data_IF_086236354285
#
_entry.id   IF_086236354285
#
_cell.length_a   1.000
_cell.length_b   1.000
_cell.length_c   1.000
_cell.angle_alpha   90.00
_cell.angle_beta   90.00
_cell.angle_gamma   90.00
#
_symmetry.space_group_name_H-M   'P 1'
#
loop_
_entity.id
_entity.type
_entity.pdbx_description
1 polymer ?
#
# COMPACT_ATOMS: atom_id res chain seq x y z
N UNK A 1 3.70 20.24 7.05
CA UNK A 1 2.51 19.49 5.88
C UNK A 1 4.19 18.93 5.27
N UNK A 2 4.34 17.57 5.00
CA UNK A 2 5.14 16.79 4.17
C UNK A 2 4.37 16.68 2.71
N UNK A 3 4.52 17.36 1.80
CA UNK A 3 4.47 17.27 -0.14
C UNK A 3 5.10 15.64 -0.19
N UNK A 4 4.29 14.87 0.27
CA UNK A 4 4.28 13.58 -0.48
C UNK A 4 4.40 13.65 -1.61
N UNK A 5 5.48 13.08 -2.44
CA UNK A 5 5.63 13.63 -3.66
C UNK A 5 4.46 12.07 -4.25
N UNK A 6 3.60 12.77 -4.87
CA UNK A 6 2.59 11.98 -5.07
C UNK A 6 3.00 10.30 -6.26
N UNK A 7 3.77 11.30 -7.34
CA UNK A 7 4.34 10.12 -8.30
C UNK A 7 5.96 9.59 -8.19
N UNK A 8 6.84 10.48 -7.18
CA UNK A 8 7.99 9.74 -7.25
C UNK A 8 8.81 9.52 -8.45
N UNK A 9 9.85 9.09 -8.45
CA UNK A 9 11.02 9.58 -9.27
C UNK A 9 11.10 7.72 -10.09
N UNK A 10 10.06 8.18 -11.64
CA UNK A 10 10.11 7.42 -12.70
C UNK A 10 8.92 6.55 -12.84
N UNK A 11 7.66 6.94 -11.75
CA UNK A 11 6.45 6.17 -11.87
C UNK A 11 5.99 6.65 -13.09
N UNK A 12 4.82 6.43 -13.44
CA UNK A 12 4.22 6.33 -14.69
C UNK A 12 2.87 6.68 -14.23
N UNK A 13 2.21 6.14 -12.67
CA UNK A 13 1.14 6.72 -12.26
C UNK A 13 1.31 6.85 -10.91
N UNK A 14 0.87 7.46 -9.99
CA UNK A 14 0.86 7.59 -8.69
C UNK A 14 1.11 6.41 -7.77
N UNK A 15 2.65 6.81 -6.80
CA UNK A 15 2.74 5.97 -5.68
C UNK A 15 0.99 5.15 -5.65
N UNK A 16 1.56 3.95 -5.41
CA UNK A 16 0.59 3.20 -4.05
C UNK A 16 0.11 3.48 -3.16
N UNK A 17 1.39 3.84 -2.18
CA UNK A 17 0.61 4.14 -1.15
C UNK A 17 -0.06 5.58 -0.90
N UNK A 18 -0.05 6.54 -1.87
CA UNK A 18 -1.00 7.75 -2.01
C UNK A 18 -2.34 6.83 -2.98
N UNK A 19 -2.41 5.72 -3.55
CA UNK A 19 -3.87 5.64 -4.33
C UNK A 19 -4.34 4.80 -3.05
N UNK A 20 -4.07 4.00 -2.93
CA UNK A 20 -4.55 2.87 -0.95
C UNK A 20 -4.72 3.80 -0.38
N UNK A 21 -4.18 5.49 -0.04
CA UNK A 21 -5.41 6.53 0.90
C UNK A 21 -5.82 7.16 0.66
N UNK A 22 -6.23 7.33 -0.71
CA UNK A 22 -7.49 7.58 -1.64
C UNK A 22 -8.70 6.51 -1.40
N UNK A 23 -8.17 5.47 -1.26
CA UNK A 23 -9.14 4.43 -1.01
C UNK A 23 -9.94 4.59 0.53
N UNK A 24 -8.91 4.28 1.57
CA UNK A 24 -9.42 4.95 2.68
C UNK A 24 -10.10 6.41 2.66
N UNK A 25 -9.46 7.09 2.09
CA UNK A 25 -10.19 8.64 2.51
C UNK A 25 -11.41 8.40 1.67
N UNK A 26 -12.29 7.55 0.64
CA UNK A 26 -13.02 7.48 -0.13
C UNK A 26 -14.41 6.89 0.45
N UNK A 27 -14.37 6.71 1.89
CA UNK A 27 -15.10 5.51 2.47
C UNK A 27 -16.25 6.39 2.72
N UNK A 28 -16.22 7.66 2.73
CA UNK A 28 -17.56 8.20 3.12
C UNK A 28 -18.02 8.96 1.91
N UNK A 29 -18.03 8.92 0.88
CA UNK A 29 -18.37 9.35 -0.46
C UNK A 29 -18.86 8.66 -0.86
N UNK A 30 -20.64 8.74 -1.69
CA UNK A 30 -21.68 8.18 -2.40
C UNK A 30 -21.20 7.14 -3.16
N UNK A 31 -19.83 7.25 -3.71
CA UNK A 31 -18.92 5.81 -4.46
C UNK A 31 -17.53 5.85 -3.85
N UNK A 32 -17.12 4.99 -3.02
CA UNK A 32 -16.03 4.47 -2.26
C UNK A 32 -14.98 3.64 -3.67
N UNK A 33 -14.07 4.45 -3.72
CA UNK A 33 -12.50 4.02 -4.40
C UNK A 33 -12.52 2.23 -4.41
N UNK A 34 -12.49 1.51 -5.20
CA UNK A 34 -11.97 -0.12 -4.81
C UNK A 34 -10.69 -0.03 -5.61
N UNK A 35 -10.55 0.63 -6.21
CA UNK A 35 -9.48 0.13 -7.47
C UNK A 35 -8.12 1.24 -7.28
N UNK A 36 -7.17 0.63 -7.75
CA UNK A 36 -5.42 1.15 -8.05
C UNK A 36 -5.33 1.19 -9.40
N UNK A 37 -4.56 1.98 -10.03
CA UNK A 37 -3.68 1.78 -11.27
C UNK A 37 -2.35 1.66 -11.22
N UNK A 38 -2.09 0.70 -12.00
CA UNK A 38 -0.11 0.48 -11.80
C UNK A 38 0.43 0.88 -13.19
N UNK A 39 1.54 0.94 -12.75
CA UNK A 39 2.91 1.16 -14.11
C UNK A 39 2.51 0.73 -15.69
N UNK A 40 2.25 -1.09 -15.38
CA UNK A 40 1.63 -1.30 -16.68
C UNK A 40 0.48 -1.06 -17.20
N UNK A 41 -0.17 -0.18 -16.60
CA UNK A 41 -1.24 0.20 -17.34
C UNK A 41 -2.70 -0.92 -16.91
N UNK A 42 -2.83 -1.93 -15.64
CA UNK A 42 -3.58 -2.58 -15.03
C UNK A 42 -4.44 -1.69 -14.20
N UNK A 43 -5.54 -2.13 -13.87
CA UNK A 43 -6.88 -1.61 -12.96
C UNK A 43 -6.95 -2.68 -12.21
N UNK A 44 -6.53 -2.45 -10.66
CA UNK A 44 -6.19 -3.76 -9.59
C UNK A 44 -7.84 -3.78 -8.96
N UNK A 45 -8.33 -4.49 -8.17
CA UNK A 45 -9.58 -4.31 -7.48
C UNK A 45 -8.68 -4.23 -5.82
N UNK A 46 -8.82 -3.83 -5.05
CA UNK A 46 -8.37 -3.65 -3.77
C UNK A 46 -9.17 -3.44 -2.53
N UNK A 47 -9.51 -3.99 -2.01
CA UNK A 47 -10.73 -3.93 -0.67
C UNK A 47 -9.64 -2.75 0.11
N UNK A 48 -10.38 -1.90 1.10
CA UNK A 48 -10.49 -0.96 2.19
C UNK A 48 -9.42 -1.80 3.00
N UNK A 49 -9.58 -3.02 3.39
CA UNK A 49 -8.70 -3.97 4.19
C UNK A 49 -7.72 -3.79 3.89
N UNK A 50 -7.29 -4.18 2.68
CA UNK A 50 -5.99 -4.53 1.91
C UNK A 50 -5.41 -3.55 1.77
N UNK A 51 -6.06 -1.89 1.37
CA UNK A 51 -5.54 -1.21 1.17
C UNK A 51 -5.13 -0.64 2.21
N UNK A 52 -5.56 -0.65 3.56
CA UNK A 52 -5.02 -0.33 5.42
C UNK A 52 -3.57 -0.89 5.48
N UNK A 53 -3.43 -2.14 5.51
CA UNK A 53 -2.55 -3.11 5.61
C UNK A 53 -1.82 -2.78 4.71
N UNK A 54 -1.84 -2.80 3.42
CA UNK A 54 -0.65 -2.64 2.68
C UNK A 54 0.39 -1.20 3.15
N UNK A 55 -0.84 -0.20 3.58
CA UNK A 55 -0.09 1.16 4.17
C UNK A 55 0.52 1.01 5.73
N UNK A 56 0.27 0.23 6.11
CA UNK A 56 1.03 -0.48 7.13
C UNK A 56 1.95 -1.12 6.90
N UNK A 57 1.67 -1.81 6.13
CA UNK A 57 3.25 -2.48 5.54
C UNK A 57 4.34 -1.99 5.29
N UNK A 58 3.79 -1.00 4.35
CA UNK A 58 4.78 -0.12 3.94
C UNK A 58 5.39 0.78 4.96
N UNK A 59 5.28 1.13 5.49
CA UNK A 59 5.22 1.89 6.93
C UNK A 59 5.85 0.74 7.81
N UNK A 60 6.05 -0.15 7.80
CA UNK A 60 6.69 -1.40 9.02
C UNK A 60 8.13 -1.12 8.43
N UNK A 61 8.63 -0.98 7.36
CA UNK A 61 10.19 -1.45 6.91
C UNK A 61 10.98 -0.57 7.65
N UNK A 62 12.06 -0.90 8.53
CA UNK A 62 12.50 0.02 8.76
C UNK A 62 13.86 0.99 8.11
N UNK A 63 14.26 -0.27 7.45
CA UNK A 63 15.36 -0.20 6.30
C UNK A 63 14.84 0.86 5.13
N UNK A 64 15.21 1.94 4.68
CA UNK A 64 15.16 2.77 3.51
C UNK A 64 15.14 1.63 2.53
N UNK A 65 16.14 0.96 1.87
CA UNK A 65 16.23 0.73 0.94
C UNK A 65 15.33 -1.08 0.78
N UNK A 66 14.58 -1.42 1.71
CA UNK A 66 13.57 -2.13 1.70
C UNK A 66 12.32 -1.83 1.44
N UNK A 67 11.74 -0.63 1.92
CA UNK A 67 10.86 0.21 1.82
C UNK A 67 10.83 0.69 0.38
N UNK A 68 11.95 1.13 -0.05
CA UNK A 68 12.01 1.62 -2.03
C UNK A 68 11.76 0.20 -2.51
N UNK A 69 12.26 -0.71 -2.32
CA UNK A 69 12.20 -1.79 -3.37
C UNK A 69 10.71 -2.56 -3.02
N UNK A 70 10.13 -2.40 -1.83
CA UNK A 70 8.59 -2.49 -1.80
C UNK A 70 7.68 -1.57 -2.36
N UNK A 71 7.85 -0.74 -2.56
CA UNK A 71 7.41 0.11 -3.53
C UNK A 71 7.22 0.63 -4.78
N UNK A 72 8.74 -0.09 -5.57
CA UNK A 72 8.73 -0.18 -6.38
C UNK A 72 8.16 -1.31 -6.98
N UNK A 73 8.03 -2.59 -6.45
CA UNK A 73 8.06 -3.80 -6.81
C UNK A 73 5.95 -3.70 -6.93
N UNK A 74 4.97 -3.39 -5.78
CA UNK A 74 4.06 -3.10 -5.54
C UNK A 74 3.34 -1.84 -6.86
N UNK A 75 4.62 -1.20 -7.40
CA UNK A 75 4.22 -0.31 -8.49
C UNK A 75 3.30 -0.82 -9.73
N UNK A 76 3.70 -2.15 -10.05
CA UNK A 76 3.37 -2.70 -11.19
C UNK A 76 2.42 -3.90 -10.65
N UNK A 77 1.70 -4.40 -11.31
CA UNK A 77 0.44 -5.44 -11.36
C UNK A 77 1.13 -6.87 -10.89
N UNK A 78 1.89 -7.23 -11.36
CA UNK A 78 2.41 -9.25 -11.11
C UNK A 78 2.97 -8.60 -9.34
N UNK A 79 3.66 -8.00 -9.20
CA UNK A 79 4.48 -7.49 -7.60
C UNK A 79 3.08 -7.24 -6.33
N UNK A 80 2.03 -6.44 -6.80
CA UNK A 80 0.84 -5.89 -6.33
C UNK A 80 0.09 -7.49 -5.99
N UNK A 81 -0.07 -8.02 -7.04
CA UNK A 81 -1.07 -8.99 -6.69
C UNK A 81 -0.31 -10.23 -5.98
N UNK A 82 0.99 -10.51 -5.68
CA UNK A 82 1.96 -11.00 -4.94
C UNK A 82 1.71 -11.02 -3.68
N UNK A 83 1.74 -9.41 -3.26
CA UNK A 83 1.42 -9.10 -1.79
C UNK A 83 -0.12 -9.22 -1.46
N UNK A 84 -1.14 -8.72 -2.15
CA UNK A 84 -2.76 -8.91 -2.11
C UNK A 84 -3.24 -10.19 -2.02
N UNK A 85 -2.40 -10.86 -2.67
CA UNK A 85 -2.22 -12.22 -2.45
C UNK A 85 -1.87 -13.06 -1.48
N UNK A 86 -1.16 -12.45 -0.56
CA UNK A 86 0.28 -13.34 0.28
C UNK A 86 -0.79 -13.38 1.54
N UNK A 87 -0.91 -14.80 2.23
CA UNK A 87 -1.13 -14.45 3.86
C UNK A 87 -0.08 -13.90 4.65
N UNK A 88 0.90 -13.01 4.53
CA UNK A 88 1.48 -11.96 5.32
C UNK A 88 -0.07 -10.52 5.62
N UNK A 89 -0.43 -10.49 4.59
CA UNK A 89 -1.52 -9.76 4.45
C UNK A 89 -2.72 -10.12 6.02
N UNK A 90 -2.64 -11.37 5.94
CA UNK A 90 -3.94 -11.83 6.81
C UNK A 90 -3.20 -11.78 8.03
N UNK A 91 -2.24 -12.01 8.35
CA UNK A 91 -1.35 -11.73 10.03
C UNK A 91 -1.51 -10.39 10.35
N UNK A 92 -0.93 -9.47 9.59
CA UNK A 92 -1.30 -7.66 9.61
C UNK A 92 -2.30 -7.51 10.83
N UNK A 93 -2.81 -7.63 11.62
CA UNK A 93 -3.40 -6.97 12.47
C UNK A 93 -2.85 -5.20 12.56
N UNK A 94 -4.46 -4.55 12.08
CA UNK A 94 -4.70 -2.97 12.11
C UNK A 94 -5.12 -2.74 13.16
N UNK A 95 -5.09 -2.66 14.18
CA UNK A 95 -5.78 -1.76 15.26
C UNK A 95 -6.16 -0.05 15.28
N UNK A 96 -7.51 0.38 14.72
CA UNK A 96 -8.01 1.14 14.64
C UNK A 96 -7.53 2.74 14.89
N UNK A 97 -5.76 2.55 16.02
CA UNK A 97 -5.52 3.52 16.41
C UNK A 97 -4.02 3.59 16.80
N UNK A 98 -2.87 3.15 16.86
CA UNK A 98 -1.39 2.71 17.11
C UNK A 98 -1.20 1.55 15.91
N UNK A 99 0.33 1.79 15.35
CA UNK A 99 1.32 1.01 14.80
C UNK A 99 1.62 0.12 16.89
N UNK A 100 1.08 -0.39 17.40
CA UNK A 100 2.08 -1.32 18.24
C UNK A 100 2.54 -2.27 17.74
N UNK A 101 4.06 -1.90 17.62
CA UNK A 101 4.81 -2.75 17.40
C UNK A 101 5.06 -4.53 17.79
N UNK A 102 4.54 -4.97 17.40
CA UNK A 102 4.74 -6.38 17.92
C UNK A 102 5.63 -7.50 16.85
N UNK A 103 6.69 -7.23 17.19
CA UNK A 103 7.90 -8.56 16.83
C UNK A 103 8.46 -8.58 15.38
N UNK A 104 9.35 -7.96 15.15
CA UNK A 104 10.21 -8.54 14.23
C UNK A 104 10.42 -9.86 13.75
N UNK A 105 9.64 -9.96 13.15
CA UNK A 105 9.43 -11.71 11.94
C UNK A 105 10.81 -11.50 10.66
N UNK A 106 12.14 -10.03 11.02
CA UNK A 106 12.94 -10.52 10.58
C UNK A 106 14.03 -10.47 11.43
N UNK A 107 14.73 -11.83 11.73
CA UNK A 107 15.76 -12.01 12.23
C UNK A 107 16.79 -12.70 11.03
#
# INVERSE_FOLDING_TARGET
MVKIDEFGPGYKQKKMFVQFGKIEDSQDNLIPLDTVKTDDGEIVKVTLEQAIKMRALERSFRKPADKIKFADKIQFAPGLNQWLNSPILSIIEVDDGELVGNNSIYS
#
